data_IF_830198599456
#
_entry.id   IF_830198599456
#
_cell.length_a   1.000
_cell.length_b   1.000
_cell.length_c   1.000
_cell.angle_alpha   90.00
_cell.angle_beta   90.00
_cell.angle_gamma   90.00
#
_symmetry.space_group_name_H-M   'P 1'
#
loop_
_entity.id
_entity.type
_entity.pdbx_description
1 polymer ?
#
# COMPACT_ATOMS: atom_id res chain seq x y z
N UNK A 1 20.74 32.34 24.56
CA UNK A 1 20.46 31.51 23.48
C UNK A 1 19.26 32.30 22.23
N UNK A 2 19.47 32.98 21.01
CA UNK A 2 18.78 33.60 20.48
C UNK A 2 17.34 32.72 20.15
N UNK A 3 16.31 33.23 20.83
CA UNK A 3 15.23 32.70 20.64
C UNK A 3 14.47 32.60 19.01
N UNK A 4 14.93 33.76 18.46
CA UNK A 4 14.61 33.66 17.27
C UNK A 4 15.43 32.73 15.95
N UNK A 5 16.46 32.62 16.45
CA UNK A 5 17.22 31.46 15.80
C UNK A 5 16.86 29.89 15.62
N UNK A 6 15.99 29.72 17.04
CA UNK A 6 15.63 28.39 17.87
C UNK A 6 14.41 28.38 16.76
N UNK A 7 13.19 29.62 16.63
CA UNK A 7 11.87 29.47 15.87
C UNK A 7 11.99 29.11 14.60
N UNK A 8 13.29 30.00 13.65
CA UNK A 8 13.50 29.70 12.60
C UNK A 8 14.07 28.21 12.19
N UNK A 9 14.70 27.40 12.79
CA UNK A 9 15.62 26.45 13.26
C UNK A 9 14.08 25.51 12.99
N UNK A 10 13.32 25.23 13.88
CA UNK A 10 11.77 24.69 14.58
C UNK A 10 11.39 24.95 13.24
N UNK A 11 10.74 26.12 12.55
CA UNK A 11 9.86 26.21 11.43
C UNK A 11 10.91 25.11 10.11
N UNK A 12 12.07 25.57 9.76
CA UNK A 12 12.65 24.42 8.53
C UNK A 12 12.90 23.43 9.05
N UNK A 13 12.78 23.09 10.45
CA UNK A 13 12.57 21.31 10.44
C UNK A 13 11.56 20.95 10.36
N UNK A 14 9.74 21.74 10.67
CA UNK A 14 8.95 21.56 10.28
C UNK A 14 8.34 21.15 8.71
N UNK A 15 9.02 22.60 8.11
CA UNK A 15 9.08 22.44 6.59
C UNK A 15 8.80 20.96 5.71
N UNK A 16 10.59 20.73 6.40
CA UNK A 16 11.47 19.52 5.85
C UNK A 16 10.56 18.42 6.39
N UNK A 17 10.81 18.11 7.10
CA UNK A 17 9.35 16.89 7.29
C UNK A 17 8.18 16.67 7.18
N UNK A 18 7.14 17.62 6.76
CA UNK A 18 6.24 18.03 5.94
C UNK A 18 6.58 18.04 4.16
N UNK A 19 7.23 18.03 3.97
CA UNK A 19 7.86 17.77 2.48
C UNK A 19 7.97 16.14 2.33
N UNK A 20 8.95 15.78 3.47
CA UNK A 20 8.86 14.61 3.19
C UNK A 20 8.03 13.11 3.39
N UNK A 21 7.23 13.61 4.25
CA UNK A 21 6.06 13.04 4.62
C UNK A 21 5.04 12.83 3.16
N UNK A 22 4.63 14.30 3.09
CA UNK A 22 4.19 14.72 1.41
C UNK A 22 4.46 13.37 0.40
N UNK A 23 6.46 13.36 -0.01
CA UNK A 23 6.47 12.14 -0.82
C UNK A 23 6.56 10.99 -0.58
N UNK A 24 6.39 10.44 0.87
CA UNK A 24 6.18 9.30 1.29
C UNK A 24 4.95 8.95 0.62
N UNK A 25 3.63 9.93 1.53
CA UNK A 25 2.30 9.86 1.32
C UNK A 25 2.42 9.21 -0.81
N UNK A 26 2.72 10.21 -1.54
CA UNK A 26 2.54 10.51 -2.70
C UNK A 26 3.27 9.19 -3.57
N UNK A 27 4.50 8.01 -2.94
CA UNK A 27 4.95 7.46 -3.42
C UNK A 27 4.32 5.72 -3.08
N UNK A 28 3.47 5.55 -2.09
CA UNK A 28 2.85 4.56 -1.66
C UNK A 28 1.26 4.60 -2.49
N UNK A 29 0.42 3.57 -3.12
CA UNK A 29 -0.92 3.11 -3.00
C UNK A 29 -1.23 1.84 -2.64
N UNK A 30 -2.66 2.37 -1.81
CA UNK A 30 -3.07 1.23 -0.72
C UNK A 30 -3.83 0.39 -2.25
N UNK A 31 -4.16 -0.75 -1.92
CA UNK A 31 -4.79 -1.60 -3.09
C UNK A 31 -5.84 -2.41 -1.87
N UNK A 32 -7.21 -1.63 -1.51
CA UNK A 32 -8.13 -2.50 -1.07
C UNK A 32 -8.93 -3.92 -2.21
N UNK A 33 -8.90 -4.74 -1.42
CA UNK A 33 -9.40 -6.12 -1.95
C UNK A 33 -9.68 -6.53 -0.66
N UNK A 34 -11.08 -7.56 -1.08
CA UNK A 34 -12.03 -8.10 0.21
C UNK A 34 -13.35 -7.97 -0.77
N UNK A 35 -14.48 -8.39 0.17
CA UNK A 35 -15.78 -8.59 0.14
C UNK A 35 -17.13 -7.45 -0.40
N UNK A 36 -16.68 -7.08 -1.66
CA UNK A 36 -17.63 -5.87 -2.37
C UNK A 36 -19.06 -6.46 -2.26
N UNK A 37 -19.78 -7.76 -1.50
CA UNK A 37 -21.48 -7.78 -1.51
C UNK A 37 -21.42 -6.58 -0.22
N UNK A 38 -22.79 -6.05 -0.40
CA UNK A 38 -23.93 -5.84 0.07
C UNK A 38 -23.64 -4.86 2.35
N UNK A 39 -23.25 -6.07 2.69
CA UNK A 39 -22.28 -5.98 3.92
C UNK A 39 -21.08 -5.52 4.28
N UNK A 40 -20.07 -5.55 3.33
CA UNK A 40 -18.32 -5.46 3.66
C UNK A 40 -18.55 -4.87 2.88
N UNK A 41 -18.65 -4.37 1.53
CA UNK A 41 -18.39 -2.85 0.48
C UNK A 41 -18.49 -1.78 1.86
N UNK A 42 -19.43 -1.47 2.18
CA UNK A 42 -19.50 0.07 2.91
C UNK A 42 -17.96 0.17 4.23
N UNK A 43 -17.58 -0.30 4.53
CA UNK A 43 -16.52 -0.62 5.56
C UNK A 43 -15.21 0.00 4.81
N UNK A 44 -15.04 -1.16 3.74
CA UNK A 44 -14.79 -0.68 2.15
C UNK A 44 -14.39 0.69 1.96
N UNK A 45 -15.12 1.00 1.56
CA UNK A 45 -15.61 2.43 1.01
C UNK A 45 -15.20 3.34 2.37
N UNK A 46 -15.44 3.54 3.06
CA UNK A 46 -15.61 3.96 4.48
C UNK A 46 -13.76 4.52 4.82
N UNK A 47 -13.03 2.64 4.51
CA UNK A 47 -11.95 3.02 4.37
C UNK A 47 -10.93 3.49 3.06
N UNK A 48 -11.57 3.41 2.36
CA UNK A 48 -10.82 4.08 0.84
C UNK A 48 -10.61 5.69 1.56
N UNK A 49 -11.91 6.44 1.68
CA UNK A 49 -12.30 7.34 2.31
C UNK A 49 -11.09 8.42 2.81
N UNK A 50 -11.04 7.36 3.99
CA UNK A 50 -10.11 7.59 5.01
C UNK A 50 -8.42 7.79 4.45
N UNK A 51 -8.21 7.15 3.67
CA UNK A 51 -6.84 6.79 3.10
C UNK A 51 -6.97 8.01 2.39
N UNK A 52 -8.02 8.46 1.47
CA UNK A 52 -7.76 9.27 0.55
C UNK A 52 -7.73 10.66 1.37
N UNK A 53 -8.12 11.00 2.05
CA UNK A 53 -8.61 11.69 2.70
C UNK A 53 -6.87 12.39 3.59
N UNK A 54 -6.33 11.33 4.02
CA UNK A 54 -4.49 11.68 4.37
C UNK A 54 -3.88 11.63 2.92
N UNK A 55 -4.22 12.20 1.82
CA UNK A 55 -3.44 12.30 0.52
C UNK A 55 -3.04 11.42 0.58
N UNK A 56 -3.04 9.95 0.57
CA UNK A 56 -2.64 8.57 -0.15
C UNK A 56 -3.14 7.66 -1.22
N UNK A 57 -2.76 7.55 -2.38
CA UNK A 57 -3.79 6.73 -3.08
C UNK A 57 -4.11 5.64 -2.54
N UNK A 58 -5.77 5.18 -2.92
CA UNK A 58 -6.47 4.10 -2.53
C UNK A 58 -7.31 3.64 -3.63
N UNK A 59 -7.04 2.56 -4.11
CA UNK A 59 -8.05 1.90 -5.58
C UNK A 59 -8.75 0.77 -4.65
N UNK A 60 -9.69 0.85 -5.52
CA UNK A 60 -10.97 -0.32 -5.37
C UNK A 60 -11.03 -1.28 -6.63
N UNK A 61 -11.12 -2.57 -6.60
CA UNK A 61 -11.35 -3.39 -8.24
C UNK A 61 -12.57 -2.39 -8.58
N UNK A 62 -13.44 -1.80 -8.08
CA UNK A 62 -14.57 -1.12 -8.62
C UNK A 62 -14.26 0.58 -9.28
N UNK A 63 -12.78 0.90 -8.83
CA UNK A 63 -12.65 2.14 -9.62
C UNK A 63 -12.59 1.86 -11.06
N UNK A 64 -12.36 1.05 -11.88
CA UNK A 64 -12.59 0.96 -13.28
C UNK A 64 -13.64 1.02 -13.82
N UNK A 65 -14.05 2.01 -14.57
CA UNK A 65 -15.15 1.96 -15.53
C UNK A 65 -14.43 1.39 -16.62
N UNK A 66 -14.62 -0.04 -16.49
CA UNK A 66 -14.40 -1.32 -17.95
C UNK A 66 -15.58 -1.38 -18.60
N UNK A 67 -16.32 0.05 -19.38
CA UNK A 67 -16.92 -0.06 -20.25
C UNK A 67 -16.63 -0.10 -21.96
N UNK A 68 -15.25 -0.41 -21.49
CA UNK A 68 -14.53 -0.64 -22.92
C UNK A 68 -14.04 -1.92 -23.49
N UNK A 69 -14.13 -2.55 -22.43
CA UNK A 69 -13.72 -4.14 -22.37
C UNK A 69 -15.08 -4.68 -23.10
N UNK A 70 -14.64 -5.62 -24.41
CA UNK A 70 -15.57 -6.71 -24.89
C UNK A 70 -16.26 -7.56 -24.35
N UNK A 71 -17.92 -7.59 -24.48
CA UNK A 71 -18.36 -8.37 -23.33
C UNK A 71 -18.55 -9.86 -23.59
N UNK A 72 -17.79 -10.25 -23.79
CA UNK A 72 -17.88 -11.71 -24.75
C UNK A 72 -17.18 -12.73 -23.87
N UNK A 73 -16.20 -12.87 -23.41
CA UNK A 73 -15.71 -14.19 -22.85
C UNK A 73 -15.44 -13.99 -20.99
N UNK A 74 -15.36 -13.48 -20.21
CA UNK A 74 -15.05 -13.46 -18.95
C UNK A 74 -16.03 -12.64 -18.19
N UNK A 75 -15.94 -13.47 -16.63
CA UNK A 75 -16.48 -12.77 -15.95
C UNK A 75 -16.01 -11.35 -15.85
N UNK A 76 -16.77 -10.09 -15.77
CA UNK A 76 -16.43 -9.11 -15.19
C UNK A 76 -15.67 -8.80 -14.09
N UNK A 77 -15.79 -9.63 -12.96
CA UNK A 77 -14.52 -9.49 -12.17
C UNK A 77 -13.21 -10.08 -12.34
N UNK A 78 -12.70 -10.81 -12.88
CA UNK A 78 -11.85 -11.33 -12.87
C UNK A 78 -10.71 -10.32 -13.83
N UNK A 79 -11.25 -10.35 -14.78
CA UNK A 79 -10.86 -9.16 -16.28
C UNK A 79 -10.73 -7.50 -15.02
N UNK A 80 -11.06 -7.12 -14.45
CA UNK A 80 -11.23 -6.20 -13.50
C UNK A 80 -10.09 -5.95 -12.63
N UNK A 81 -9.68 -7.36 -11.71
CA UNK A 81 -8.83 -7.49 -11.05
C UNK A 81 -7.78 -7.55 -11.59
N UNK A 82 -7.47 -7.77 -12.46
CA UNK A 82 -6.14 -7.98 -13.36
C UNK A 82 -5.54 -6.94 -13.78
N UNK A 83 -6.67 -5.90 -14.50
CA UNK A 83 -6.31 -4.54 -14.77
C UNK A 83 -5.98 -4.08 -14.01
N UNK A 84 -6.66 -4.11 -12.61
CA UNK A 84 -6.05 -3.06 -11.66
C UNK A 84 -4.72 -3.48 -11.14
N UNK A 85 -4.09 -4.82 -10.99
CA UNK A 85 -2.92 -5.30 -10.51
C UNK A 85 -1.81 -5.12 -11.81
N UNK A 86 -2.42 -4.95 -12.98
CA UNK A 86 -1.53 -4.76 -13.78
C UNK A 86 -1.37 -2.73 -13.83
N UNK A 87 -2.17 -1.96 -13.69
CA UNK A 87 -1.73 -0.55 -13.47
C UNK A 87 -1.23 -0.34 -12.37
N UNK A 88 -1.12 -1.06 -11.14
CA UNK A 88 -0.48 -0.49 -9.99
C UNK A 88 0.56 -1.41 -10.41
N UNK A 89 1.30 -1.93 -10.81
CA UNK A 89 2.42 -2.97 -11.34
C UNK A 89 3.20 -2.26 -12.04
N UNK A 90 2.43 -1.32 -12.89
CA UNK A 90 3.07 -0.51 -13.75
C UNK A 90 2.98 1.04 -13.10
N UNK A 91 2.62 1.20 -12.28
CA UNK A 91 2.69 2.59 -11.09
C UNK A 91 3.87 2.30 -10.76
N UNK A 92 4.38 3.75 -10.72
CA UNK A 92 5.35 4.18 -10.44
C UNK A 92 5.51 4.08 -8.60
N UNK A 93 4.23 3.89 -8.02
CA UNK A 93 4.56 4.00 -6.42
C UNK A 93 3.92 2.25 -5.87
N UNK A 94 4.80 2.74 -4.97
CA UNK A 94 4.92 1.17 -3.85
C UNK A 94 3.39 0.53 -3.89
N UNK A 95 3.29 -0.43 -4.15
CA UNK A 95 1.77 -0.85 -4.03
C UNK A 95 1.98 -1.61 -2.75
N UNK A 96 0.94 -1.23 -1.53
CA UNK A 96 0.59 -1.80 -0.53
C UNK A 96 -1.14 -2.46 -0.56
N UNK A 97 -1.06 -4.13 -1.01
CA UNK A 97 -2.60 -4.87 -1.26
C UNK A 97 -3.22 -4.70 0.82
N UNK A 98 -3.77 -4.69 0.70
CA UNK A 98 -4.93 -4.80 1.99
C UNK A 98 -6.37 -5.72 1.49
N UNK A 99 -5.65 -6.94 2.03
CA UNK A 99 -6.71 -7.86 2.07
C UNK A 99 -7.50 -7.95 2.97
N UNK A 100 -9.06 -7.93 3.39
CA UNK A 100 -10.05 -8.07 4.21
C UNK A 100 -10.76 -9.10 3.81
N UNK A 101 -10.41 -10.56 4.97
CA UNK A 101 -11.51 -11.78 5.25
C UNK A 101 -12.30 -11.54 6.27
N UNK A 102 -13.82 -11.05 6.25
CA UNK A 102 -14.54 -11.32 7.43
C UNK A 102 -14.66 -12.39 7.69
N UNK A 103 -15.64 -13.00 8.56
CA UNK A 103 -15.66 -13.84 9.46
C UNK A 103 -17.50 -13.56 8.84
N UNK A 104 -18.23 -14.40 7.80
CA UNK A 104 -19.36 -14.31 7.36
C UNK A 104 -19.73 -15.55 7.40
N UNK A 105 -20.93 -15.69 8.12
CA UNK A 105 -22.04 -17.22 7.77
C UNK A 105 -22.40 -17.19 6.39
N UNK A 106 -22.03 -16.39 5.44
CA UNK A 106 -23.30 -15.91 4.34
C UNK A 106 -21.72 -15.95 3.53
N UNK A 107 -22.09 -16.28 2.28
CA UNK A 107 -21.91 -16.77 0.89
C UNK A 107 -20.45 -15.26 0.14
N UNK A 108 -20.64 -14.26 1.34
CA UNK A 108 -20.00 -13.13 0.69
C UNK A 108 -17.94 -13.24 0.93
N UNK A 109 -17.35 -14.30 1.25
CA UNK A 109 -15.94 -14.21 1.71
C UNK A 109 -14.94 -14.83 0.10
N UNK A 110 -16.11 -15.65 -0.41
CA UNK A 110 -14.65 -15.95 -1.52
C UNK A 110 -13.93 -15.13 -2.37
N UNK A 111 -14.41 -14.18 -2.99
CA UNK A 111 -13.90 -13.05 -3.95
C UNK A 111 -12.50 -12.42 -2.99
N UNK A 112 -12.45 -12.50 -2.02
CA UNK A 112 -11.17 -12.15 -1.74
C UNK A 112 -10.53 -12.97 -0.53
N UNK A 113 -10.48 -14.27 -0.87
CA UNK A 113 -9.91 -15.49 -0.64
C UNK A 113 -9.60 -16.08 -2.11
N UNK A 114 -10.30 -15.55 -3.36
CA UNK A 114 -9.53 -16.34 -4.60
C UNK A 114 -8.80 -14.86 -5.30
N UNK A 115 -9.13 -13.54 -4.40
CA UNK A 115 -7.87 -12.92 -5.18
C UNK A 115 -6.73 -12.87 -3.98
N UNK A 116 -7.01 -13.28 -2.66
CA UNK A 116 -5.28 -13.78 -2.00
C UNK A 116 -5.03 -14.65 -2.91
N UNK A 117 -5.52 -16.08 -3.07
CA UNK A 117 -5.01 -17.10 -3.71
C UNK A 117 -4.13 -16.56 -4.71
N UNK A 118 -4.93 -15.73 -5.61
CA UNK A 118 -4.54 -15.69 -7.05
C UNK A 118 -3.14 -14.64 -7.13
N UNK A 119 -3.27 -13.60 -5.91
CA UNK A 119 -1.97 -12.81 -5.90
C UNK A 119 -0.71 -13.59 -5.16
N UNK A 120 -0.89 -14.51 -4.34
CA UNK A 120 0.21 -15.31 -4.34
C UNK A 120 0.36 -16.54 -5.23
N UNK A 121 0.03 -17.23 -5.81
CA UNK A 121 0.13 -18.33 -6.60
C UNK A 121 0.68 -17.59 -8.37
N UNK A 122 0.36 -16.50 -8.87
CA UNK A 122 0.62 -16.25 -9.93
C UNK A 122 1.76 -15.05 -10.27
N UNK A 123 3.09 -16.06 -10.61
CA UNK A 123 4.61 -15.54 -10.27
C UNK A 123 4.34 -13.65 -11.00
N UNK A 124 3.65 -13.49 -11.97
CA UNK A 124 3.37 -12.57 -12.40
C UNK A 124 2.93 -11.19 -11.32
N UNK A 125 2.50 -11.66 -10.51
CA UNK A 125 1.85 -10.62 -8.79
C UNK A 125 3.21 -10.90 -7.74
N UNK A 126 4.55 -11.47 -8.03
CA UNK A 126 5.40 -11.29 -7.03
C UNK A 126 5.75 -10.19 -6.23
N UNK A 127 5.71 -9.05 -6.96
CA UNK A 127 5.65 -7.55 -6.34
C UNK A 127 4.86 -7.28 -5.47
N UNK A 128 3.40 -7.41 -5.83
CA UNK A 128 2.43 -7.36 -4.75
C UNK A 128 2.06 -8.49 -3.60
N UNK A 129 2.52 -9.53 -4.02
CA UNK A 129 2.62 -10.05 -3.07
C UNK A 129 3.66 -10.33 -1.79
N UNK A 130 5.08 -9.65 -1.80
CA UNK A 130 5.69 -8.99 -1.11
C UNK A 130 4.99 -7.89 -0.01
N UNK A 131 4.12 -7.12 -0.56
CA UNK A 131 3.18 -6.23 0.70
C UNK A 131 2.33 -6.58 0.61
N UNK A 132 1.69 -7.44 1.03
CA UNK A 132 0.08 -7.97 1.03
C UNK A 132 0.19 -7.53 2.81
N UNK A 133 -1.10 -7.06 3.00
CA UNK A 133 -1.34 -6.74 4.53
C UNK A 133 -2.79 -7.68 4.45
N UNK A 134 -2.69 -8.70 4.83
CA UNK A 134 -3.89 -9.35 5.73
C UNK A 134 -4.32 -9.17 6.78
N UNK A 135 -5.97 -8.81 6.42
CA UNK A 135 -6.59 -8.78 7.84
C UNK A 135 -7.90 -9.79 7.92
N UNK A 136 -8.20 -10.54 9.19
CA UNK A 136 -9.06 -11.54 9.28
C UNK A 136 -9.57 -11.27 10.73
N UNK A 137 -10.73 -11.64 10.60
CA UNK A 137 -11.43 -11.71 11.73
C UNK A 137 -11.18 -13.38 12.52
N UNK A 138 -11.23 -14.44 11.60
CA UNK A 138 -10.61 -15.72 12.05
C UNK A 138 -9.83 -16.48 10.70
N UNK A 139 -8.16 -16.93 11.61
CA UNK A 139 -6.99 -16.57 10.58
C UNK A 139 -7.31 -18.66 9.79
N UNK A 140 -8.49 -19.22 10.72
CA UNK A 140 -8.53 -20.54 10.34
C UNK A 140 -9.38 -20.37 8.90
N UNK A 141 -10.21 -19.56 8.68
CA UNK A 141 -10.50 -19.70 7.06
C UNK A 141 -9.97 -19.17 6.05
N UNK A 142 -8.78 -18.65 6.73
CA UNK A 142 -8.53 -18.19 5.46
C UNK A 142 -7.51 -19.20 4.35
N UNK A 143 -7.17 -19.16 3.19
CA UNK A 143 -6.52 -19.97 2.34
C UNK A 143 -5.00 -20.26 3.13
N UNK A 144 -4.45 -21.38 2.63
CA UNK A 144 -3.31 -21.76 3.94
C UNK A 144 -2.52 -21.09 2.87
N UNK A 145 -2.34 -20.18 1.60
CA UNK A 145 -1.36 -18.96 1.17
C UNK A 145 -0.87 -18.15 1.94
N UNK A 146 -1.84 -17.76 2.80
CA UNK A 146 -1.35 -16.51 4.15
C UNK A 146 -0.18 -17.37 4.87
N UNK A 147 0.35 -18.12 4.99
CA UNK A 147 1.69 -18.58 5.40
C UNK A 147 2.87 -18.40 4.51
N UNK A 148 2.73 -18.14 3.85
CA UNK A 148 3.54 -17.81 2.66
C UNK A 148 3.87 -16.34 2.44
N UNK A 149 3.11 -15.43 3.19
CA UNK A 149 2.98 -13.72 3.01
C UNK A 149 4.36 -13.61 4.29
N UNK A 150 4.97 -12.26 3.35
CA UNK A 150 5.97 -11.71 4.65
C UNK A 150 5.60 -11.10 5.46
N UNK A 151 4.09 -10.51 5.81
CA UNK A 151 4.21 -9.82 6.54
C UNK A 151 3.16 -10.77 7.46
N UNK A 152 3.11 -10.53 8.94
CA UNK A 152 1.70 -11.58 9.78
C UNK A 152 0.71 -10.77 9.40
N UNK A 153 -0.31 -11.56 9.44
CA UNK A 153 -1.49 -11.06 9.54
C UNK A 153 -2.25 -10.69 10.56
N UNK A 154 -3.32 -9.92 10.05
CA UNK A 154 -4.07 -8.96 11.48
C UNK A 154 -5.31 -9.11 11.86
N UNK A 155 -5.50 -9.84 13.00
CA UNK A 155 -6.45 -10.27 13.10
C UNK A 155 -7.56 -8.82 13.58
N UNK A 156 -8.71 -8.74 13.19
CA UNK A 156 -9.42 -7.79 13.62
C UNK A 156 -10.95 -8.50 14.01
N UNK A 157 -11.68 -7.81 15.33
CA UNK A 157 -12.47 -8.33 15.96
C UNK A 157 -13.91 -8.35 15.24
N UNK A 158 -14.06 -6.81 14.06
CA UNK A 158 -15.09 -6.64 13.80
C UNK A 158 -14.86 -5.31 12.73
N UNK A 159 -15.88 -5.02 12.17
CA UNK A 159 -15.53 -3.71 10.92
C UNK A 159 -14.39 -3.13 11.07
N UNK A 160 -15.39 -1.96 12.86
CA UNK A 160 -14.74 -1.07 13.32
C UNK A 160 -13.38 -1.49 13.98
N UNK A 161 -13.19 -2.46 14.24
CA UNK A 161 -11.90 -2.85 14.66
C UNK A 161 -10.61 -2.93 13.15
N UNK A 162 -11.03 -3.37 12.55
CA UNK A 162 -10.71 -3.68 10.84
C UNK A 162 -9.83 -2.52 10.78
N UNK A 163 -11.18 -0.94 10.60
CA UNK A 163 -10.56 0.07 9.97
C UNK A 163 -9.68 0.63 10.79
N UNK A 164 -10.05 0.75 11.97
CA UNK A 164 -9.06 1.15 13.11
C UNK A 164 -7.22 0.74 12.86
N UNK A 165 -7.24 -0.46 12.76
CA UNK A 165 -6.27 -1.69 12.11
C UNK A 165 -5.07 -1.21 10.88
N UNK A 166 -6.16 -0.97 10.05
CA UNK A 166 -6.20 -1.07 8.39
C UNK A 166 -5.49 0.47 8.46
N UNK A 167 -6.09 1.22 9.10
CA UNK A 167 -5.83 3.26 9.48
C UNK A 167 -4.22 3.59 9.76
N UNK A 168 -3.99 2.36 11.00
CA UNK A 168 -2.67 2.39 11.86
C UNK A 168 -1.98 1.84 10.96
N UNK A 169 -2.12 0.81 10.01
CA UNK A 169 -1.59 0.43 9.06
C UNK A 169 -0.74 1.24 8.00
N UNK A 170 -1.98 1.68 7.71
CA UNK A 170 -1.17 2.79 6.38
C UNK A 170 -0.51 3.82 7.16
N UNK A 171 -0.51 4.18 8.04
CA UNK A 171 0.42 5.32 8.84
C UNK A 171 1.80 4.63 9.04
N UNK A 172 2.06 3.02 9.59
CA UNK A 172 2.71 2.66 9.24
C UNK A 172 3.84 2.50 7.97
N UNK A 173 2.89 2.06 6.61
CA UNK A 173 3.54 2.28 5.46
C UNK A 173 4.22 3.41 5.00
N UNK A 174 3.30 4.36 5.21
CA UNK A 174 3.72 6.28 5.37
C UNK A 174 5.11 6.15 6.30
N UNK A 175 5.36 5.73 7.09
CA UNK A 175 6.87 5.93 7.72
C UNK A 175 7.72 4.79 7.28
N UNK A 176 7.50 3.60 6.86
CA UNK A 176 8.32 3.04 6.05
C UNK A 176 8.94 3.68 5.04
N UNK A 177 7.77 4.25 3.97
CA UNK A 177 8.31 4.71 2.77
C UNK A 177 9.04 5.98 3.20
N UNK A 178 8.85 6.47 3.89
CA UNK A 178 9.82 8.04 4.50
C UNK A 178 11.52 7.46 4.75
N UNK A 179 11.56 6.46 5.59
CA UNK A 179 13.08 5.69 5.81
C UNK A 179 13.72 5.46 4.29
N UNK A 180 12.60 4.65 3.62
CA UNK A 180 13.30 4.52 2.60
C UNK A 180 13.50 5.44 1.44
N UNK A 181 12.92 6.40 1.20
CA UNK A 181 13.23 7.34 0.13
C UNK A 181 14.45 8.45 0.95
N UNK A 182 14.67 8.38 2.40
CA UNK A 182 15.85 9.69 3.10
C UNK A 182 16.78 8.29 2.89
N UNK A 183 16.90 6.87 3.41
CA UNK A 183 18.10 6.45 2.72
C UNK A 183 18.45 6.41 1.16
N UNK A 184 17.61 6.41 0.35
CA UNK A 184 18.08 6.77 -1.53
C UNK A 184 18.99 7.60 -1.32
N UNK A 185 18.28 9.08 -0.82
CA UNK A 185 19.12 10.11 -0.80
C UNK A 185 20.26 10.26 -0.01
N UNK A 186 20.74 10.01 1.51
CA UNK A 186 21.69 9.56 1.98
C UNK A 186 22.85 8.62 1.05
N UNK A 187 22.25 7.73 -0.03
CA UNK A 187 23.38 6.93 -0.81
C UNK A 187 23.26 7.69 -2.29
N UNK A 188 22.61 8.19 -2.23
CA UNK A 188 22.60 8.71 -3.63
C UNK A 188 24.25 10.32 -3.41
N UNK A 189 23.59 10.85 -2.11
CA UNK A 189 24.79 11.94 -1.85
C UNK A 189 25.96 11.47 -1.56
N UNK A 190 25.72 10.04 -1.03
CA UNK A 190 27.43 9.75 -0.72
C UNK A 190 28.21 9.37 -2.20
N UNK A 191 27.34 8.93 -3.15
CA UNK A 191 27.92 7.93 -4.31
C UNK A 191 28.68 9.57 -5.04
N UNK A 192 27.54 10.41 -4.82
CA UNK A 192 28.41 12.22 -5.88
C UNK A 192 29.56 12.67 -5.18
N UNK A 193 29.40 12.20 -3.60
CA UNK A 193 30.85 13.08 -3.20
C UNK A 193 31.92 11.93 -3.09
N UNK A 194 31.40 10.77 -3.82
CA UNK A 194 32.98 9.73 -3.97
C UNK A 194 33.06 9.94 -5.59
N UNK A 195 32.12 10.40 -6.72
CA UNK A 195 32.73 10.90 -8.18
C UNK A 195 32.96 12.24 -8.01
N UNK A 196 33.01 12.79 -7.04
CA UNK A 196 33.97 14.26 -7.13
C UNK A 196 34.94 14.43 -6.04
N UNK A 197 35.67 13.31 -6.25
CA UNK A 197 37.06 13.42 -5.29
C UNK A 197 37.56 13.80 -6.76
N UNK A 198 38.31 14.33 -6.78
CA UNK A 198 39.47 14.72 -7.42
C UNK A 198 40.40 14.09 -7.64
N UNK A 199 40.86 13.59 -9.38
CA UNK A 199 42.44 12.79 -8.74
C UNK A 199 43.63 13.70 -8.03
N UNK A 200 44.31 12.96 -7.39
CA UNK A 200 45.38 13.42 -6.77
C UNK A 200 46.30 14.53 -7.54
N UNK A 201 46.21 15.50 -7.39
CA UNK A 201 47.10 16.30 -8.12
C UNK A 201 48.47 16.09 -7.95
N UNK A 202 49.09 15.05 -7.52
CA UNK A 202 50.34 14.63 -7.48
C UNK A 202 50.83 13.96 -8.65
N UNK A 203 51.31 15.07 -8.99
CA UNK A 203 52.20 14.83 -10.70
C UNK A 203 53.31 16.49 -11.03
N UNK A 204 53.37 16.87 -10.10
CA UNK A 204 54.83 18.18 -10.58
C UNK A 204 56.10 17.82 -9.84
#
# INVERSE_FOLDING_TARGET
MDIEKINKFSTKISETYSSELSRAKSSICIFLLGCYCKVHKPVLMRLRKQVVDKKVACLIAGDLNVKEIDDTELPDYSKKFELICNLILNSYRRPVPFIYIPITKAECGDGAKIELVTLCENPKYEKLKENIILFTEDIDTVPHQHKHLKNPHIGAKDEDDFLAKALGRVKTEINIMSDILTRDEENNHEQNRKAFKPENPEGW
#
